data_IF_669367697080
#
_entry.id   IF_669367697080
#
_cell.length_a   1.000
_cell.length_b   1.000
_cell.length_c   1.000
_cell.angle_alpha   90.00
_cell.angle_beta   90.00
_cell.angle_gamma   90.00
#
_symmetry.space_group_name_H-M   'P 1'
#
loop_
_entity.id
_entity.type
_entity.pdbx_description
1 polymer ?
#
# COMPACT_ATOMS: atom_id res chain seq x y z
N UNK A 1 -29.91 12.18 16.52
CA UNK A 1 -29.89 11.55 14.90
C UNK A 1 -28.83 10.73 14.80
N UNK A 2 -28.73 9.69 14.38
CA UNK A 2 -27.42 8.52 14.02
C UNK A 2 -27.33 9.17 12.55
N UNK A 3 -26.14 9.45 12.05
CA UNK A 3 -25.92 9.71 10.54
C UNK A 3 -26.30 8.72 9.46
N UNK A 4 -27.00 9.11 8.70
CA UNK A 4 -27.19 8.15 7.66
C UNK A 4 -26.33 7.91 6.31
N UNK A 5 -25.33 6.88 6.56
CA UNK A 5 -24.21 6.88 5.33
C UNK A 5 -24.84 6.26 4.61
N UNK A 6 -24.51 6.54 3.35
CA UNK A 6 -24.54 6.23 2.42
C UNK A 6 -23.61 5.83 1.44
N UNK A 7 -23.51 4.55 0.87
CA UNK A 7 -22.09 4.32 0.11
C UNK A 7 -21.93 4.46 -1.42
N UNK A 8 -21.42 5.27 -1.66
CA UNK A 8 -21.37 4.87 -3.41
C UNK A 8 -20.67 4.13 -4.02
N UNK A 9 -21.30 3.39 -4.95
CA UNK A 9 -20.80 2.40 -5.87
C UNK A 9 -21.12 2.41 -7.11
N UNK A 10 -19.78 2.31 -7.75
CA UNK A 10 -19.25 2.82 -9.60
C UNK A 10 -18.30 2.47 -10.04
N UNK A 11 -18.46 1.85 -11.43
CA UNK A 11 -17.73 1.52 -12.10
C UNK A 11 -16.93 3.01 -12.98
N UNK A 12 -15.50 2.64 -12.94
CA UNK A 12 -15.01 3.26 -13.75
C UNK A 12 -14.95 3.33 -15.07
N UNK A 13 -14.32 4.06 -15.98
CA UNK A 13 -14.58 3.59 -17.37
C UNK A 13 -13.27 3.42 -18.20
N UNK A 14 -12.99 2.33 -18.56
CA UNK A 14 -11.75 1.49 -19.17
C UNK A 14 -10.60 2.44 -19.48
N UNK A 15 -10.98 3.81 -20.07
CA UNK A 15 -9.93 4.32 -20.22
C UNK A 15 -8.95 4.97 -19.64
N UNK A 16 -9.64 4.70 -18.08
CA UNK A 16 -8.70 4.90 -17.03
C UNK A 16 -7.59 3.94 -16.53
N UNK A 17 -7.49 2.57 -17.24
CA UNK A 17 -6.87 1.45 -16.75
C UNK A 17 -5.20 1.45 -16.78
N UNK A 18 -5.00 1.92 -17.55
CA UNK A 18 -3.42 2.18 -17.60
C UNK A 18 -2.98 3.20 -17.01
N UNK A 19 -3.83 4.24 -16.27
CA UNK A 19 -2.92 5.22 -14.93
C UNK A 19 -3.45 4.01 -13.74
N UNK A 20 -4.55 3.55 -13.44
CA UNK A 20 -5.15 2.57 -12.50
C UNK A 20 -3.97 1.38 -12.27
N UNK A 21 -3.78 0.67 -13.67
CA UNK A 21 -2.78 -0.31 -13.68
C UNK A 21 -0.82 0.55 -12.96
N UNK A 22 -0.51 1.79 -13.28
CA UNK A 22 0.37 2.44 -12.73
C UNK A 22 0.16 2.17 -11.35
N UNK A 23 -0.86 2.71 -10.83
CA UNK A 23 -1.11 3.37 -9.67
C UNK A 23 -0.97 1.26 -8.87
N UNK A 24 -1.42 0.55 -9.36
CA UNK A 24 -1.47 -0.69 -8.47
C UNK A 24 0.20 -1.15 -8.70
N UNK A 25 0.78 -0.97 -9.48
CA UNK A 25 2.46 -1.59 -9.86
C UNK A 25 3.31 -0.29 -8.66
N UNK A 26 2.70 0.41 -8.44
CA UNK A 26 3.58 1.54 -7.15
C UNK A 26 3.34 0.81 -5.69
N UNK A 27 1.73 0.61 -5.79
CA UNK A 27 1.24 -0.14 -4.81
C UNK A 27 2.52 -1.35 -4.06
N UNK A 28 2.04 -2.14 -5.29
CA UNK A 28 3.27 -3.62 -5.46
C UNK A 28 4.31 -3.18 -5.36
N UNK A 29 4.85 -1.66 -5.26
CA UNK A 29 6.59 -1.82 -5.15
C UNK A 29 6.57 -1.65 -3.42
N UNK A 30 5.71 -0.40 -3.24
CA UNK A 30 5.75 -0.15 -1.62
C UNK A 30 5.92 -1.46 -1.08
N UNK A 31 4.67 -2.56 -1.11
CA UNK A 31 4.67 -3.77 -0.16
C UNK A 31 5.79 -3.98 -0.33
N UNK A 32 6.74 -4.52 -1.66
CA UNK A 32 7.71 -5.35 -1.50
C UNK A 32 8.84 -4.69 -0.97
N UNK A 33 9.22 -3.30 -0.97
CA UNK A 33 9.81 -2.53 -0.03
C UNK A 33 9.96 -2.87 1.23
N UNK A 34 8.75 -2.69 2.14
CA UNK A 34 8.22 -2.76 3.34
C UNK A 34 8.75 -4.31 3.47
N UNK A 35 8.25 -5.39 2.27
CA UNK A 35 8.63 -6.40 2.96
C UNK A 35 9.91 -6.85 3.17
N UNK A 36 11.10 -6.14 2.25
CA UNK A 36 12.34 -6.66 2.05
C UNK A 36 13.09 -5.77 3.55
N UNK A 37 12.79 -4.50 3.92
CA UNK A 37 13.13 -4.37 5.21
C UNK A 37 12.64 -4.89 6.47
N UNK A 38 11.13 -4.83 6.41
CA UNK A 38 11.13 -6.19 7.38
C UNK A 38 11.54 -7.44 7.63
N UNK A 39 11.77 -8.01 6.27
CA UNK A 39 12.32 -9.46 6.14
C UNK A 39 14.16 -9.39 7.51
N UNK A 40 15.01 -8.17 6.79
CA UNK A 40 15.98 -7.53 7.12
C UNK A 40 15.99 -7.09 8.50
N UNK A 41 14.39 -6.26 8.99
CA UNK A 41 15.22 -5.72 10.20
C UNK A 41 14.17 -6.42 11.51
N UNK A 42 13.83 -7.81 11.10
CA UNK A 42 12.89 -8.47 12.25
C UNK A 42 14.15 -9.51 12.92
N UNK A 43 15.22 -10.07 12.61
CA UNK A 43 15.90 -10.94 13.32
C UNK A 43 17.40 -9.39 13.77
N UNK A 44 17.39 -9.42 15.13
CA UNK A 44 18.69 -8.39 15.03
C UNK A 44 19.19 -9.82 16.36
N UNK A 45 20.78 -9.49 15.79
CA UNK A 45 21.72 -10.21 17.00
C UNK A 45 21.70 -9.22 18.31
N UNK A 46 21.61 -9.58 19.33
CA UNK A 46 21.73 -9.42 21.11
C UNK A 46 23.43 -9.66 21.67
N UNK A 47 24.33 -9.45 21.79
CA UNK A 47 25.31 -9.94 22.56
C UNK A 47 24.78 -10.78 23.72
N UNK A 48 25.18 -11.99 23.71
CA UNK A 48 25.13 -13.13 24.94
C UNK A 48 23.58 -13.74 24.84
N UNK A 49 23.01 -13.42 24.46
CA UNK A 49 21.35 -13.85 24.21
C UNK A 49 21.60 -15.06 22.42
N UNK A 50 22.05 -13.95 21.48
CA UNK A 50 22.27 -14.68 20.16
C UNK A 50 20.83 -13.98 19.54
N UNK A 51 20.18 -14.68 18.45
CA UNK A 51 19.26 -13.87 17.48
C UNK A 51 17.82 -13.77 17.83
N UNK A 52 17.27 -12.61 18.12
CA UNK A 52 15.71 -11.87 18.83
C UNK A 52 15.17 -11.60 17.39
N UNK A 53 14.08 -12.33 17.57
CA UNK A 53 12.83 -10.97 16.59
C UNK A 53 12.28 -10.32 17.22
N UNK A 54 12.51 -9.30 16.84
CA UNK A 54 11.97 -8.01 17.38
C UNK A 54 10.43 -7.69 16.81
N UNK A 55 9.95 -8.19 15.41
CA UNK A 55 9.49 -7.85 14.80
C UNK A 55 9.47 -6.48 14.03
N UNK A 56 8.94 -5.95 12.65
CA UNK A 56 9.68 -4.46 12.34
C UNK A 56 7.54 -3.84 12.75
N UNK A 57 7.42 -3.19 13.36
CA UNK A 57 5.76 -2.09 13.48
C UNK A 57 6.03 -1.72 12.18
N UNK A 58 4.37 -1.37 11.95
CA UNK A 58 4.08 -0.15 10.62
C UNK A 58 4.82 1.04 10.49
N UNK A 59 4.81 1.75 11.84
CA UNK A 59 5.11 3.08 12.19
C UNK A 59 6.87 3.31 12.13
N UNK A 60 7.33 2.35 12.30
CA UNK A 60 8.58 2.23 11.66
C UNK A 60 9.12 2.04 10.56
N UNK A 61 8.47 1.25 9.77
CA UNK A 61 8.38 0.86 8.29
C UNK A 61 7.83 2.46 7.55
N UNK A 62 7.06 3.04 8.27
CA UNK A 62 6.29 4.37 7.71
C UNK A 62 7.71 5.79 7.87
N UNK A 63 8.16 5.54 9.08
CA UNK A 63 9.43 6.24 9.00
C UNK A 63 10.39 6.14 8.33
N UNK A 64 10.96 4.74 7.62
CA UNK A 64 11.69 4.32 6.86
C UNK A 64 11.39 4.44 5.46
N UNK A 65 10.55 4.48 5.03
CA UNK A 65 9.66 4.90 3.39
C UNK A 65 9.31 5.64 3.29
N UNK A 66 8.96 6.80 4.29
CA UNK A 66 8.50 7.83 4.09
C UNK A 66 9.67 8.57 2.60
N UNK A 67 10.45 8.72 2.20
CA UNK A 67 11.03 9.12 0.81
C UNK A 67 10.37 8.36 -0.45
N UNK A 68 10.20 7.30 -0.20
CA UNK A 68 10.07 6.26 -1.53
C UNK A 68 8.93 6.78 -2.42
N UNK A 69 8.14 7.54 -2.34
CA UNK A 69 7.20 8.25 -3.77
C UNK A 69 8.15 9.35 -4.05
N UNK A 70 9.29 9.68 -3.47
CA UNK A 70 9.92 10.21 -4.23
C UNK A 70 11.14 9.92 -5.28
N UNK A 71 12.04 9.03 -4.33
CA UNK A 71 13.22 8.30 -4.91
C UNK A 71 13.15 7.14 -6.28
N UNK A 72 11.43 6.81 -6.10
CA UNK A 72 10.71 6.00 -7.08
C UNK A 72 10.06 6.39 -8.36
N UNK A 73 9.49 8.03 -8.23
CA UNK A 73 9.01 8.49 -9.33
C UNK A 73 7.59 8.32 -9.20
N UNK A 74 6.61 7.58 -7.91
CA UNK A 74 5.28 7.24 -8.39
C UNK A 74 4.16 8.17 -8.46
N UNK A 75 3.06 7.85 -9.02
CA UNK A 75 2.28 8.54 -8.63
C UNK A 75 1.19 8.26 -8.20
N UNK A 76 1.28 7.55 -7.10
CA UNK A 76 0.18 7.00 -5.65
C UNK A 76 0.02 8.31 -4.76
N UNK A 77 -0.80 8.62 -4.07
CA UNK A 77 -0.64 9.23 -3.12
C UNK A 77 -0.18 8.87 -1.54
N UNK A 78 0.56 10.18 -0.91
CA UNK A 78 1.41 9.47 0.51
C UNK A 78 0.30 8.74 1.72
N UNK A 79 -0.70 8.63 1.26
CA UNK A 79 -1.75 7.94 2.18
C UNK A 79 -2.17 6.89 1.72
N UNK A 80 -1.49 6.43 0.51
CA UNK A 80 -1.97 5.08 0.05
C UNK A 80 -0.90 4.59 0.40
N UNK A 81 0.81 5.10 0.39
CA UNK A 81 1.69 4.35 0.73
C UNK A 81 1.62 3.93 2.11
N UNK A 82 1.16 4.82 3.00
CA UNK A 82 0.91 4.74 4.74
C UNK A 82 0.15 3.39 4.58
N UNK A 83 -0.83 3.57 4.08
CA UNK A 83 -2.25 2.55 4.22
C UNK A 83 -1.82 1.37 3.51
N UNK A 84 -0.74 1.40 2.47
CA UNK A 84 -0.08 -0.20 1.82
C UNK A 84 0.76 -0.75 2.93
N UNK A 85 1.76 -0.14 3.61
CA UNK A 85 2.28 -0.71 4.81
C UNK A 85 1.62 -1.06 5.81
N UNK A 86 0.63 -0.56 6.55
CA UNK A 86 -0.98 -0.92 7.28
C UNK A 86 -0.98 -1.71 7.69
N UNK A 87 -1.14 -2.46 5.67
CA UNK A 87 -1.63 -3.39 5.68
C UNK A 87 -0.93 -4.58 5.75
N UNK A 88 -0.02 -4.44 4.99
CA UNK A 88 0.97 -5.54 5.32
C UNK A 88 1.51 -5.82 5.94
N UNK A 89 1.60 -4.51 7.26
CA UNK A 89 2.25 -5.14 8.89
C UNK A 89 1.16 -5.85 9.78
N UNK A 90 -0.68 -5.62 9.36
CA UNK A 90 -1.81 -6.69 9.57
C UNK A 90 -1.48 -7.60 8.99
N UNK A 91 -1.05 -7.97 7.46
CA UNK A 91 -0.95 -9.34 6.76
C UNK A 91 0.03 -10.31 7.99
N UNK A 92 1.02 -9.70 7.54
CA UNK A 92 2.30 -10.23 8.52
C UNK A 92 2.22 -11.03 10.01
N UNK A 93 1.11 -9.80 10.91
CA UNK A 93 0.50 -10.20 12.30
C UNK A 93 -0.55 -11.46 11.87
N UNK A 94 -1.05 -11.25 11.19
CA UNK A 94 -2.31 -12.36 11.04
C UNK A 94 -1.91 -13.77 10.38
N UNK A 95 -0.94 -14.17 9.47
CA UNK A 95 0.17 -14.70 9.62
C UNK A 95 0.92 -15.70 10.21
N UNK A 96 1.40 -14.35 11.27
CA UNK A 96 2.73 -14.83 12.35
C UNK A 96 4.21 -14.90 11.44
N UNK A 97 4.14 -14.22 10.61
CA UNK A 97 5.55 -14.72 9.34
C UNK A 97 6.23 -13.18 9.79
N UNK A 98 7.28 -13.03 9.56
CA UNK A 98 8.62 -11.98 8.93
C UNK A 98 8.67 -11.62 7.98
N UNK A 99 8.41 -12.45 7.25
CA UNK A 99 8.12 -12.02 5.48
C UNK A 99 7.04 -12.79 4.74
N UNK A 100 6.18 -12.00 4.20
CA UNK A 100 5.38 -12.14 3.17
C UNK A 100 5.91 -12.47 1.69
N UNK A 101 5.05 -13.69 1.27
CA UNK A 101 5.38 -13.42 -0.34
C UNK A 101 5.26 -11.64 -0.89
N UNK A 102 6.27 -12.48 -2.44
CA UNK A 102 6.85 -11.06 -3.11
C UNK A 102 5.57 -10.69 -3.87
N UNK A 103 5.03 -9.62 -4.18
CA UNK A 103 4.12 -8.96 -5.28
C UNK A 103 4.75 -9.23 -6.62
N UNK A 104 4.38 -9.63 -7.54
CA UNK A 104 4.65 -9.53 -9.37
C UNK A 104 3.74 -8.53 -9.37
N UNK A 105 4.63 -7.90 -10.54
CA UNK A 105 3.59 -7.04 -11.16
C UNK A 105 3.75 -6.70 -12.42
N UNK A 106 3.83 -7.98 -13.16
CA UNK A 106 4.05 -8.21 -14.58
C UNK A 106 3.68 -9.55 -14.99
N UNK A 107 3.68 -10.13 -16.01
CA UNK A 107 3.57 -11.55 -16.63
C UNK A 107 2.02 -12.17 -16.05
N UNK A 108 1.97 -13.68 -16.28
CA UNK A 108 0.51 -14.22 -16.36
C UNK A 108 0.39 -14.53 -14.69
N UNK A 109 1.53 -14.57 -13.69
CA UNK A 109 1.36 -14.53 -12.36
C UNK A 109 1.44 -13.08 -11.48
N UNK A 110 0.92 -12.02 -12.56
CA UNK A 110 0.53 -10.67 -11.74
C UNK A 110 -0.04 -10.92 -10.78
N UNK A 111 -0.17 -10.00 -9.74
CA UNK A 111 -1.04 -9.97 -8.37
C UNK A 111 -2.01 -9.18 -9.02
N UNK A 112 -3.13 -9.41 -8.46
CA UNK A 112 -4.24 -8.56 -8.59
C UNK A 112 -3.90 -7.14 -8.25
N UNK A 113 -4.32 -6.31 -8.87
CA UNK A 113 -4.16 -4.45 -8.68
C UNK A 113 -5.18 -3.97 -7.50
N UNK A 114 -4.73 -3.30 -6.64
CA UNK A 114 -5.84 -2.91 -5.55
C UNK A 114 -4.65 -1.54 -5.10
N UNK A 115 -5.41 -0.49 -5.07
CA UNK A 115 -5.32 0.98 -4.46
C UNK A 115 -5.59 1.50 -3.34
N UNK A 116 -5.20 1.09 -1.92
CA UNK A 116 -5.58 1.86 -0.84
C UNK A 116 -5.59 3.19 -0.55
N UNK A 117 -6.37 3.66 0.14
CA UNK A 117 -6.57 5.26 0.05
C UNK A 117 -7.50 5.23 1.07
N UNK A 118 -7.15 6.33 2.19
CA UNK A 118 -7.56 7.13 3.30
C UNK A 118 -9.01 7.81 3.03
N UNK A 119 -9.75 7.50 4.10
CA UNK A 119 -10.54 8.49 4.33
C UNK A 119 -10.72 10.04 3.72
N UNK A 120 -11.07 10.31 2.64
CA UNK A 120 -11.08 11.74 2.44
C UNK A 120 -10.01 12.24 0.99
N UNK A 121 -9.34 10.85 0.73
CA UNK A 121 -8.11 11.02 -0.25
C UNK A 121 -9.28 10.63 -1.76
N UNK A 122 -10.08 9.80 -1.59
CA UNK A 122 -11.26 9.86 -2.72
C UNK A 122 -11.90 10.77 -2.65
N UNK A 123 -12.69 11.18 -3.39
CA UNK A 123 -13.65 12.57 -3.41
C UNK A 123 -14.30 12.57 -4.63
N UNK A 124 -15.49 13.02 -4.75
CA UNK A 124 -16.75 13.00 -5.46
C UNK A 124 -17.05 14.44 -5.96
N UNK A 125 -16.23 14.82 -7.52
CA UNK A 125 -16.15 15.90 -8.09
C UNK A 125 -16.77 15.71 -9.21
N UNK A 126 -17.75 16.33 -9.69
CA UNK A 126 -18.60 16.95 -10.73
C UNK A 126 -18.63 15.81 -11.55
N UNK A 127 -19.27 14.98 -10.78
CA UNK A 127 -19.90 13.08 -11.53
C UNK A 127 -18.62 11.94 -12.03
N UNK A 128 -17.40 12.89 -10.99
CA UNK A 128 -16.39 11.77 -11.61
C UNK A 128 -15.20 11.53 -10.06
N UNK A 129 -14.70 10.44 -9.69
CA UNK A 129 -14.14 10.26 -8.09
C UNK A 129 -12.54 11.05 -8.68
N UNK A 130 -12.16 11.80 -7.83
CA UNK A 130 -11.12 12.76 -7.96
C UNK A 130 -10.40 11.65 -6.91
N UNK A 131 -8.65 11.36 -7.47
CA UNK A 131 -7.91 10.62 -6.60
C UNK A 131 -6.81 10.52 -7.02
N UNK A 132 -5.55 11.41 -6.27
CA UNK A 132 -4.25 11.46 -6.61
C UNK A 132 -3.83 12.58 -7.56
N UNK A 133 -4.75 13.66 -7.57
CA UNK A 133 -4.96 14.61 -8.50
C UNK A 133 -5.43 14.17 -9.95
N UNK A 134 -5.80 12.41 -10.24
CA UNK A 134 -6.52 12.00 -11.19
C UNK A 134 -8.22 12.21 -11.30
N UNK A 135 -8.39 12.68 -12.30
CA UNK A 135 -10.20 12.62 -12.26
C UNK A 135 -10.77 11.01 -13.22
N UNK A 136 -11.33 10.12 -12.88
CA UNK A 136 -11.70 8.82 -12.97
C UNK A 136 -13.45 9.10 -13.32
N UNK A 137 -13.34 9.20 -14.66
CA UNK A 137 -15.16 9.45 -15.32
C UNK A 137 -15.15 7.70 -14.74
N UNK A 138 -16.42 8.07 -14.15
CA UNK A 138 -17.65 6.75 -13.96
C UNK A 138 -18.79 6.77 -15.07
#
# INVERSE_FOLDING_TARGET
MKPVIKTLSVRVHDKHASVLNRMAFDVNQVWNAANADCAELSWVAVPEVGYINFGTSAFDLMKDLKGIRKERSMIIDSTAVQETIAVHAKARKQFKKNKLHWRCSGGAKKALGWIPFKSGAAKWVNGQVRYAGYYFKV
#
